data_IF_068140985550
#
_entry.id   IF_068140985550
#
_cell.length_a   1.000
_cell.length_b   1.000
_cell.length_c   1.000
_cell.angle_alpha   90.00
_cell.angle_beta   90.00
_cell.angle_gamma   90.00
#
_symmetry.space_group_name_H-M   'P 1'
#
loop_
_entity.id
_entity.type
_entity.pdbx_description
1 polymer ?
#
# COMPACT_ATOMS: atom_id res chain seq x y z
N UNK A 1 -1.56 -5.77 -11.89
CA UNK A 1 -2.64 -5.34 -12.52
C UNK A 1 -3.89 -5.55 -11.87
N UNK A 2 -5.00 -4.89 -12.19
CA UNK A 2 -6.56 -5.09 -11.71
C UNK A 2 -7.37 -4.75 -12.21
N UNK A 3 -8.30 -5.14 -12.06
CA UNK A 3 -9.66 -4.74 -12.90
C UNK A 3 -10.87 -4.22 -11.78
N UNK A 4 -11.46 -3.00 -12.03
CA UNK A 4 -11.35 -1.88 -11.04
C UNK A 4 -13.26 -1.53 -11.55
N UNK A 5 -13.75 -2.25 -12.55
CA UNK A 5 -14.98 -1.80 -13.68
C UNK A 5 -16.25 -1.58 -12.49
N UNK A 6 -16.46 -2.69 -11.50
CA UNK A 6 -17.31 -2.55 -10.80
C UNK A 6 -17.62 -1.64 -9.70
N UNK A 7 -16.25 -1.14 -9.32
CA UNK A 7 -16.37 -0.25 -8.35
C UNK A 7 -16.90 1.27 -8.32
N UNK A 8 -17.25 1.45 -7.16
CA UNK A 8 -17.57 2.95 -6.87
C UNK A 8 -16.30 4.07 -6.93
N UNK A 9 -16.38 5.13 -7.22
CA UNK A 9 -15.25 6.18 -7.01
C UNK A 9 -14.58 6.03 -5.71
N UNK A 10 -14.90 5.69 -4.41
CA UNK A 10 -14.70 5.89 -3.31
C UNK A 10 -14.18 4.32 -2.90
N UNK A 11 -14.76 3.22 -3.60
CA UNK A 11 -13.44 2.00 -3.30
C UNK A 11 -12.70 2.06 -4.38
N UNK A 12 -12.57 2.69 -5.08
CA UNK A 12 -11.16 3.14 -6.44
C UNK A 12 -10.22 3.53 -5.42
N UNK A 13 -10.26 4.96 -4.98
CA UNK A 13 -9.95 5.68 -3.74
C UNK A 13 -9.21 4.46 -2.38
N UNK A 14 -10.22 3.81 -2.09
CA UNK A 14 -9.52 2.99 -0.73
C UNK A 14 -8.84 1.79 -1.32
N UNK A 15 -8.79 1.36 -2.78
CA UNK A 15 -7.98 0.40 -3.38
C UNK A 15 -6.43 1.27 -3.38
N UNK A 16 -6.37 2.28 -4.13
CA UNK A 16 -5.31 3.55 -4.54
C UNK A 16 -4.70 3.39 -2.63
N UNK A 17 -5.27 3.45 -1.95
CA UNK A 17 -4.76 4.06 -0.33
C UNK A 17 -4.35 2.43 0.05
N UNK A 18 -4.86 1.30 -0.14
CA UNK A 18 -4.15 0.61 0.31
C UNK A 18 -2.67 0.17 -0.70
N UNK A 19 -2.46 0.00 -1.90
CA UNK A 19 -1.37 0.13 -2.43
C UNK A 19 -0.52 0.73 -2.47
N UNK A 20 -0.86 2.02 -1.69
CA UNK A 20 0.31 3.34 -0.89
C UNK A 20 1.33 2.37 0.51
N UNK A 21 -0.28 1.82 1.18
CA UNK A 21 0.50 1.04 2.73
C UNK A 21 1.02 -0.18 1.65
N UNK A 22 0.97 -0.79 0.98
CA UNK A 22 1.91 -2.06 0.95
C UNK A 22 2.65 -1.46 0.20
N UNK A 23 3.19 -0.38 -0.77
CA UNK A 23 4.53 -0.01 -0.83
C UNK A 23 5.72 0.71 0.38
N UNK A 24 4.95 1.01 1.59
CA UNK A 24 5.05 1.38 2.73
C UNK A 24 5.91 0.05 3.38
N UNK A 25 4.74 -0.53 3.52
CA UNK A 25 5.55 -1.87 4.45
C UNK A 25 6.62 -2.75 3.91
N UNK A 26 6.18 -3.27 2.55
CA UNK A 26 7.29 -3.38 2.10
C UNK A 26 8.58 -2.72 1.65
N UNK A 27 8.69 -1.95 1.97
CA UNK A 27 9.61 -0.97 0.75
C UNK A 27 10.14 -0.97 -0.36
N UNK A 28 8.97 -1.02 -1.08
CA UNK A 28 9.36 -1.36 -2.78
C UNK A 28 8.16 -0.10 -3.20
N UNK A 29 8.35 0.12 -4.28
CA UNK A 29 8.11 0.52 -5.83
C UNK A 29 6.41 -0.39 -6.05
N UNK A 30 5.51 0.69 -5.97
CA UNK A 30 4.17 -0.16 -6.45
C UNK A 30 3.64 0.40 -7.52
N UNK A 31 3.17 -0.15 -8.64
CA UNK A 31 3.36 0.05 -9.84
C UNK A 31 1.94 -0.39 -10.20
N UNK A 32 0.66 0.09 -9.98
CA UNK A 32 -0.66 -0.73 -10.16
C UNK A 32 -1.32 0.08 -12.04
N UNK A 33 -1.48 -0.91 -12.80
CA UNK A 33 -2.37 -0.54 -13.64
C UNK A 33 -3.44 -1.47 -13.74
N UNK A 34 -4.66 -0.61 -13.84
CA UNK A 34 -5.89 -0.72 -14.10
C UNK A 34 -6.48 -0.24 -15.32
N UNK A 35 -7.85 -1.36 -16.00
CA UNK A 35 -8.48 -0.86 -17.06
C UNK A 35 -9.10 0.37 -16.81
N UNK A 36 -10.05 0.38 -15.75
CA UNK A 36 -11.33 1.42 -15.26
C UNK A 36 -11.10 2.22 -14.08
N UNK A 37 -9.74 2.09 -13.12
CA UNK A 37 -9.91 2.21 -11.83
C UNK A 37 -8.75 3.06 -12.10
N UNK A 38 -8.28 3.97 -10.63
CA UNK A 38 -6.77 4.31 -10.92
C UNK A 38 -5.50 3.40 -11.09
N UNK A 39 -5.04 3.63 -12.42
CA UNK A 39 -3.49 3.07 -12.41
C UNK A 39 -2.80 4.50 -11.90
N UNK A 40 -1.69 3.62 -11.34
CA UNK A 40 -0.50 4.83 -10.25
C UNK A 40 1.22 4.33 -10.08
N UNK A 41 1.81 5.18 -9.47
CA UNK A 41 3.22 4.93 -9.65
C UNK A 41 3.68 5.36 -7.89
N UNK A 42 3.76 4.46 -6.73
CA UNK A 42 3.84 4.71 -5.18
C UNK A 42 5.15 4.68 -5.09
N UNK A 43 6.14 5.36 -4.73
CA UNK A 43 7.22 5.46 -4.02
C UNK A 43 7.12 4.77 -2.71
N UNK A 44 8.18 4.01 -2.59
CA UNK A 44 8.37 3.13 -0.92
C UNK A 44 8.05 4.00 0.38
N UNK A 45 8.02 5.41 -0.23
CA UNK A 45 7.82 5.78 1.39
C UNK A 45 6.45 6.47 1.28
N UNK A 46 5.53 5.65 0.27
CA UNK A 46 3.45 6.02 0.71
C UNK A 46 3.65 7.38 -0.80
N UNK A 47 4.64 7.75 -1.03
CA UNK A 47 4.24 9.01 -1.86
C UNK A 47 3.28 8.55 -3.86
N UNK A 48 2.43 9.08 -3.87
CA UNK A 48 2.24 8.72 -5.42
C UNK A 48 2.37 9.89 -5.89
N UNK A 49 3.33 9.23 -6.66
CA UNK A 49 3.88 10.14 -7.93
C UNK A 49 3.80 10.48 -9.23
N UNK A 50 2.52 9.59 -9.44
CA UNK A 50 1.79 9.33 -10.57
C UNK A 50 0.03 8.98 -10.09
N UNK A 51 -0.51 9.94 -10.83
CA UNK A 51 -1.77 8.62 -10.38
C UNK A 51 -2.92 9.04 -11.90
N UNK A 52 -3.75 8.14 -12.81
CA UNK A 52 -4.64 8.39 -13.67
C UNK A 52 -5.56 9.24 -12.84
N UNK A 53 -6.54 9.86 -13.91
CA UNK A 53 -8.32 9.33 -13.70
C UNK A 53 -8.94 8.33 -14.22
N UNK A 54 -9.85 7.99 -13.11
CA UNK A 54 -10.72 6.66 -13.57
C UNK A 54 -11.15 7.00 -15.06
N UNK A 55 -11.89 6.04 -15.63
CA UNK A 55 -12.85 5.59 -17.10
C UNK A 55 -12.10 6.67 -17.94
N UNK A 56 -10.39 6.70 -18.16
CA UNK A 56 -10.04 7.31 -18.92
C UNK A 56 -8.92 6.77 -19.48
N UNK A 57 -9.15 7.07 -21.17
CA UNK A 57 -7.86 5.95 -21.65
C UNK A 57 -6.66 6.55 -21.29
N UNK A 58 -5.63 5.92 -20.84
CA UNK A 58 -4.16 6.64 -20.75
C UNK A 58 -2.70 6.17 -21.23
N UNK A 59 -1.80 6.57 -21.52
CA UNK A 59 -0.81 6.16 -21.02
C UNK A 59 0.32 6.90 -20.45
N UNK A 60 1.05 6.09 -19.64
CA UNK A 60 2.17 6.38 -18.58
C UNK A 60 3.59 6.01 -18.40
N UNK A 61 4.64 6.30 -18.63
CA UNK A 61 5.97 5.80 -18.30
C UNK A 61 6.77 6.42 -17.25
N UNK A 62 7.38 5.62 -16.53
CA UNK A 62 8.52 6.19 -15.51
C UNK A 62 9.28 4.94 -15.58
N UNK A 63 10.29 5.70 -14.73
CA UNK A 63 11.73 4.45 -14.19
C UNK A 63 11.41 4.50 -12.49
N UNK A 64 11.47 3.08 -12.20
CA UNK A 64 11.34 2.82 -11.01
C UNK A 64 13.00 2.04 -11.00
N UNK A 65 12.76 1.77 -9.31
CA UNK A 65 14.53 1.08 -8.78
C UNK A 65 14.07 0.07 -8.25
N UNK A 66 14.69 -1.27 -8.20
CA UNK A 66 15.10 -2.12 -7.58
C UNK A 66 15.20 -1.70 -5.91
N UNK A 67 15.19 -2.93 -5.16
CA UNK A 67 15.25 -2.32 -3.93
C UNK A 67 15.79 -3.65 -2.98
N UNK A 68 16.77 -3.90 -2.49
CA UNK A 68 17.11 -5.04 -1.48
C UNK A 68 16.70 -5.14 -0.33
N UNK A 69 16.43 -3.84 0.73
CA UNK A 69 16.48 -3.67 2.23
C UNK A 69 14.99 -4.48 2.31
N UNK A 70 14.69 -5.25 3.35
CA UNK A 70 13.70 -5.67 3.88
C UNK A 70 13.10 -4.87 5.61
N UNK A 71 11.82 -4.54 5.28
CA UNK A 71 11.09 -3.88 6.56
C UNK A 71 11.44 -4.78 7.55
N UNK A 72 11.42 -4.53 8.80
CA UNK A 72 10.62 -5.84 10.28
C UNK A 72 9.48 -6.45 9.97
N UNK A 73 8.43 -5.56 8.97
CA UNK A 73 7.12 -6.21 8.20
C UNK A 73 7.00 -7.03 7.85
N UNK A 74 8.12 -6.68 6.84
CA UNK A 74 8.43 -7.98 5.69
C UNK A 74 9.51 -9.20 6.39
N UNK A 75 10.08 -8.91 6.85
CA UNK A 75 11.24 -10.03 8.26
C UNK A 75 10.32 -11.04 9.13
N UNK A 76 9.29 -10.70 9.68
CA UNK A 76 8.27 -10.94 10.82
C UNK A 76 7.60 -11.04 10.61
N UNK A 77 6.66 -10.43 9.86
CA UNK A 77 5.06 -10.01 9.32
C UNK A 77 3.88 -10.09 10.71
N UNK A 78 2.86 -10.39 10.31
CA UNK A 78 1.78 -9.89 11.12
C UNK A 78 2.05 -10.16 12.65
N UNK A 79 2.71 -10.91 13.13
CA UNK A 79 2.66 -11.50 14.50
C UNK A 79 3.37 -10.81 15.53
N UNK A 80 4.12 -9.61 14.99
CA UNK A 80 4.41 -8.26 15.99
C UNK A 80 3.43 -7.20 16.22
N UNK A 81 2.47 -7.45 15.80
CA UNK A 81 1.07 -6.13 16.29
C UNK A 81 0.39 -6.73 17.25
N UNK A 82 -0.05 -8.36 17.22
CA UNK A 82 -0.66 -9.04 18.10
C UNK A 82 0.39 -9.13 19.89
N UNK A 83 1.85 -9.14 19.12
CA UNK A 83 2.20 -9.37 20.18
C UNK A 83 2.50 -8.06 21.16
N UNK A 84 2.66 -6.94 20.44
CA UNK A 84 2.66 -5.79 21.03
C UNK A 84 1.47 -5.41 21.59
N UNK A 85 0.33 -5.85 21.16
CA UNK A 85 -0.95 -5.78 21.47
C UNK A 85 -1.02 -6.18 23.08
N UNK A 86 -0.31 -7.61 23.10
CA UNK A 86 -0.62 -8.41 24.43
C UNK A 86 0.48 -7.88 25.96
N UNK A 87 1.60 -7.61 24.79
CA UNK A 87 2.68 -6.42 25.81
C UNK A 87 2.03 -5.53 26.48
N UNK A 88 1.00 -4.24 25.91
CA UNK A 88 0.64 -3.19 26.58
C UNK A 88 -0.64 -3.70 27.15
N UNK A 89 -1.48 -4.61 26.61
CA UNK A 89 -2.56 -5.04 27.75
C UNK A 89 -1.94 -5.60 29.10
N UNK A 90 -0.63 -6.27 29.39
CA UNK A 90 -0.73 -6.80 30.40
C UNK A 90 0.14 -5.80 31.27
N UNK A 91 0.77 -5.05 30.39
CA UNK A 91 0.97 -3.25 31.19
C UNK A 91 0.22 -2.88 31.81
N UNK A 92 -0.95 -2.34 31.26
CA UNK A 92 -1.75 -1.76 32.04
C UNK A 92 -2.37 -2.63 33.37
N UNK A 93 -2.53 -3.93 32.61
CA UNK A 93 -3.09 -4.31 34.13
C UNK A 93 -2.12 -4.81 35.18
N UNK A 94 -0.72 -4.28 35.43
CA UNK A 94 0.13 -4.37 36.22
C UNK A 94 -0.08 -2.85 36.92
N UNK A 95 -0.13 -2.18 35.88
CA UNK A 95 -0.24 -0.79 36.36
C UNK A 95 -1.27 -0.31 37.13
N UNK A 96 -2.87 -0.48 37.26
CA UNK A 96 -3.67 -0.83 37.67
C UNK A 96 -3.37 -1.54 39.17
#
# INVERSE_FOLDING_TARGET
>A
ASNNAHYSEAMLAQHHAQDVMRAIETNRWAIRATNTGYSAIVNPHGQTLWKSQAHTYTLHADTIYRRQIQTPYVKWGDWLSPLWMIILIIFIMVSL
#
